data_IF_037913760182
#
_entry.id   IF_037913760182
#
_cell.length_a   1.000
_cell.length_b   1.000
_cell.length_c   1.000
_cell.angle_alpha   90.00
_cell.angle_beta   90.00
_cell.angle_gamma   90.00
#
_symmetry.space_group_name_H-M   'P 1'
#
loop_
_entity.id
_entity.type
_entity.pdbx_description
1 polymer ?
#
# COMPACT_ATOMS: atom_id res chain seq x y z
N UNK A 1 -16.72 -4.10 2.26
CA UNK A 1 -17.54 -3.20 2.74
C UNK A 1 -17.41 -1.75 2.72
N UNK A 2 -16.24 -1.60 4.12
CA UNK A 2 -16.16 -0.24 4.82
C UNK A 2 -15.20 0.43 3.19
N UNK A 3 -14.72 0.13 2.80
CA UNK A 3 -13.60 0.58 1.92
C UNK A 3 -14.53 1.52 0.69
N UNK A 4 -15.51 0.92 0.08
CA UNK A 4 -16.33 1.91 -0.83
C UNK A 4 -17.34 2.65 0.05
N UNK A 5 -17.52 2.35 0.95
CA UNK A 5 -18.30 3.86 2.07
C UNK A 5 -17.49 4.90 2.47
N UNK A 6 -16.17 4.23 2.67
CA UNK A 6 -14.97 5.59 2.98
C UNK A 6 -14.87 6.55 1.59
N UNK A 7 -14.85 5.41 0.12
CA UNK A 7 -14.45 6.50 -1.06
C UNK A 7 -15.77 7.27 -1.54
N UNK A 8 -17.04 6.84 -1.04
CA UNK A 8 -18.25 7.89 -1.37
C UNK A 8 -18.08 8.99 -0.21
N UNK A 9 -17.63 8.93 1.13
CA UNK A 9 -17.19 10.18 2.22
C UNK A 9 -16.75 10.86 1.63
N UNK A 10 -14.99 10.13 0.88
CA UNK A 10 -14.18 11.16 0.33
C UNK A 10 -14.59 12.19 -0.85
N UNK A 11 -15.23 11.31 -1.73
CA UNK A 11 -15.73 11.90 -3.31
C UNK A 11 -17.02 12.83 -3.03
N UNK A 12 -17.38 12.66 -1.81
CA UNK A 12 -18.31 13.69 -1.46
C UNK A 12 -17.60 14.73 -0.80
N UNK A 13 -16.70 14.63 0.16
CA UNK A 13 -15.82 15.50 0.81
C UNK A 13 -15.12 16.66 -0.39
N UNK A 14 -14.64 16.01 -1.47
CA UNK A 14 -14.04 16.75 -2.66
C UNK A 14 -14.73 17.81 -2.90
N UNK A 15 -16.01 17.06 -3.28
CA UNK A 15 -17.00 17.85 -4.55
C UNK A 15 -17.65 19.05 -3.38
N UNK A 16 -17.66 18.85 -1.87
CA UNK A 16 -17.95 20.12 -1.03
C UNK A 16 -16.73 21.03 -1.30
N UNK A 17 -15.90 20.39 -1.27
CA UNK A 17 -14.99 21.96 -1.36
C UNK A 17 -14.82 22.30 -2.57
N UNK A 18 -15.05 21.83 -3.87
CA UNK A 18 -14.65 22.32 -4.95
C UNK A 18 -15.78 23.04 -5.21
N UNK A 19 -16.79 22.75 -4.80
CA UNK A 19 -17.98 22.94 -5.36
C UNK A 19 -18.53 22.41 -6.75
N UNK A 20 -18.01 21.19 -6.81
CA UNK A 20 -18.51 20.45 -8.10
C UNK A 20 -19.66 19.87 -8.23
N UNK A 21 -20.43 19.63 -9.33
CA UNK A 21 -21.85 19.06 -9.24
C UNK A 21 -21.75 17.20 -9.23
N UNK A 22 -23.08 17.15 -8.57
CA UNK A 22 -23.39 15.48 -8.46
C UNK A 22 -22.96 14.93 -9.40
N UNK A 23 -23.00 15.66 -10.70
CA UNK A 23 -23.19 14.23 -12.04
C UNK A 23 -21.84 14.28 -12.67
N UNK A 24 -20.82 15.28 -12.06
CA UNK A 24 -19.29 15.44 -12.60
C UNK A 24 -18.60 14.20 -12.35
N UNK A 25 -17.96 14.07 -13.06
CA UNK A 25 -16.99 12.67 -12.98
C UNK A 25 -15.65 13.18 -11.76
N UNK A 26 -15.71 12.21 -10.62
CA UNK A 26 -15.24 12.34 -9.43
C UNK A 26 -13.67 12.49 -9.60
N UNK A 27 -12.88 11.98 -10.65
CA UNK A 27 -11.53 11.40 -11.06
C UNK A 27 -10.58 12.85 -11.01
N UNK A 28 -11.16 13.75 -12.34
CA UNK A 28 -10.41 15.11 -12.02
C UNK A 28 -10.70 16.17 -11.16
N UNK A 29 -11.24 15.96 -10.03
CA UNK A 29 -11.81 16.68 -8.67
C UNK A 29 -10.38 16.32 -7.44
N UNK A 30 -10.86 14.62 -7.53
CA UNK A 30 -9.75 13.91 -6.52
C UNK A 30 -7.93 14.54 -7.10
N UNK A 31 -7.73 14.61 -8.51
CA UNK A 31 -6.60 14.64 -9.11
C UNK A 31 -6.06 16.35 -8.84
N UNK A 32 -6.90 16.73 -8.74
CA UNK A 32 -6.76 18.27 -8.41
C UNK A 32 -6.27 18.62 -7.02
N UNK A 33 -7.24 18.44 -6.28
CA UNK A 33 -6.93 18.22 -4.74
C UNK A 33 -5.72 17.32 -4.89
N UNK A 34 -5.18 16.56 -5.37
CA UNK A 34 -3.89 15.49 -4.91
C UNK A 34 -4.05 14.46 -3.90
N UNK A 35 -5.68 14.29 -3.89
CA UNK A 35 -6.15 12.82 -3.18
C UNK A 35 -6.41 11.91 -3.92
N UNK A 36 -5.81 10.86 -3.29
CA UNK A 36 -5.69 9.33 -3.61
C UNK A 36 -6.79 8.98 -3.69
N UNK A 37 -7.66 8.05 -4.29
CA UNK A 37 -8.69 7.35 -4.13
C UNK A 37 -8.86 6.06 -2.76
N UNK A 38 -9.37 5.90 -1.96
CA UNK A 38 -8.83 5.47 -0.48
C UNK A 38 -8.50 3.76 -0.37
N UNK A 39 -8.53 2.91 -1.75
CA UNK A 39 -7.98 2.21 -2.05
C UNK A 39 -6.13 2.48 -2.54
N UNK A 40 -6.14 3.03 -3.23
CA UNK A 40 -4.52 3.25 -3.03
C UNK A 40 -3.92 4.13 -1.85
N UNK A 41 -4.44 5.17 -1.62
CA UNK A 41 -4.01 5.53 0.15
C UNK A 41 -4.21 4.79 1.28
N UNK A 42 -4.26 3.67 0.98
CA UNK A 42 -4.33 2.23 1.84
C UNK A 42 -2.97 1.73 1.44
N UNK A 43 -2.85 1.43 -0.05
CA UNK A 43 -1.50 0.93 -0.39
C UNK A 43 -0.52 1.52 -0.38
N UNK A 44 -0.32 2.94 -0.66
CA UNK A 44 0.41 3.53 -0.27
C UNK A 44 1.07 3.95 1.30
N UNK A 45 -0.12 4.02 2.11
CA UNK A 45 0.42 3.46 3.58
C UNK A 45 0.64 2.54 4.19
N UNK A 46 0.57 1.57 4.02
CA UNK A 46 1.20 0.44 3.79
C UNK A 46 3.17 -0.03 3.35
N UNK A 47 2.79 0.92 2.22
CA UNK A 47 4.17 0.76 1.25
C UNK A 47 5.27 1.03 1.72
N UNK A 48 4.71 2.93 2.21
CA UNK A 48 5.56 3.71 3.34
C UNK A 48 5.71 3.56 4.27
N UNK A 49 5.30 2.01 5.28
CA UNK A 49 5.61 1.69 6.36
C UNK A 49 6.53 0.70 6.65
N UNK A 50 6.43 -0.29 5.17
CA UNK A 50 7.47 -0.89 4.90
C UNK A 50 8.97 -0.46 4.76
N UNK A 51 8.67 0.79 3.53
CA UNK A 51 9.85 1.12 3.47
C UNK A 51 10.55 2.35 5.34
N UNK A 52 9.86 2.62 5.79
CA UNK A 52 10.46 2.96 6.77
C UNK A 52 10.65 2.12 7.81
N UNK A 53 9.89 1.00 7.73
CA UNK A 53 10.51 -0.41 8.54
C UNK A 53 12.03 -0.61 8.12
N UNK A 54 12.02 -0.77 6.85
CA UNK A 54 13.34 -1.41 5.88
C UNK A 54 14.92 -0.47 6.87
N UNK A 55 14.13 0.80 6.53
CA UNK A 55 15.31 1.72 6.67
C UNK A 55 15.62 2.39 8.72
N UNK A 56 15.13 1.77 9.13
CA UNK A 56 15.33 1.75 10.66
C UNK A 56 14.47 2.81 11.10
N UNK A 57 13.62 3.54 10.18
CA UNK A 57 12.67 4.83 10.99
C UNK A 57 11.57 4.27 11.23
N UNK A 58 11.17 2.96 11.48
CA UNK A 58 10.09 2.42 12.00
C UNK A 58 10.26 1.50 13.45
N UNK A 59 8.90 0.99 14.41
CA UNK A 59 9.40 0.54 14.96
C UNK A 59 9.63 -0.83 14.93
N UNK A 60 10.99 -1.34 15.83
CA UNK A 60 11.81 -2.74 15.60
C UNK A 60 10.28 -4.30 15.21
N UNK A 61 9.58 -4.17 16.19
CA UNK A 61 8.19 -5.20 15.83
C UNK A 61 7.81 -5.18 14.37
N UNK A 62 7.84 -3.91 13.84
CA UNK A 62 7.60 -4.04 12.30
C UNK A 62 8.54 -4.59 11.15
N UNK A 63 9.63 -4.27 11.83
CA UNK A 63 10.79 -4.50 10.66
C UNK A 63 10.70 -6.31 10.97
N UNK A 64 10.95 -6.84 12.10
CA UNK A 64 10.57 -8.14 12.30
C UNK A 64 9.56 -8.90 12.24
N UNK A 65 8.38 -8.41 11.73
CA UNK A 65 7.31 -8.81 10.82
C UNK A 65 7.80 -9.10 9.16
N UNK A 66 8.28 -8.24 8.68
CA UNK A 66 8.71 -8.37 7.42
C UNK A 66 10.36 -8.55 7.30
N UNK A 67 10.66 -9.69 7.29
CA UNK A 67 11.69 -9.83 6.74
C UNK A 67 12.07 -10.38 5.09
N UNK A 68 13.74 -9.48 5.13
CA UNK A 68 14.21 -9.44 3.64
C UNK A 68 14.52 -10.74 3.23
N UNK A 69 14.16 -10.72 2.30
CA UNK A 69 14.69 -11.98 1.16
C UNK A 69 16.25 -12.07 0.59
N UNK A 70 16.67 -12.95 1.43
CA UNK A 70 17.95 -13.87 1.47
C UNK A 70 17.82 -14.89 0.78
N UNK A 71 18.11 -15.17 -0.70
CA UNK A 71 18.62 -16.55 -1.39
C UNK A 71 19.83 -17.54 -0.97
N UNK A 72 19.58 -18.46 -0.45
CA UNK A 72 20.73 -19.26 -0.14
C UNK A 72 22.44 -19.19 -1.24
N UNK A 73 21.96 -18.48 -2.71
CA UNK A 73 22.25 -18.92 -4.03
C UNK A 73 22.15 -17.47 -4.55
N UNK A 74 23.38 -17.12 -5.53
CA UNK A 74 23.14 -15.60 -6.20
C UNK A 74 22.27 -15.94 -7.19
N UNK A 75 21.11 -15.26 -6.74
CA UNK A 75 20.26 -14.93 -8.00
C UNK A 75 19.94 -14.14 -8.89
N UNK A 76 19.95 -13.65 -9.96
CA UNK A 76 19.32 -12.26 -10.54
C UNK A 76 18.48 -11.87 -9.84
N UNK A 77 17.59 -11.92 -8.93
CA UNK A 77 17.03 -11.40 -7.72
C UNK A 77 17.39 -10.71 -6.77
N UNK A 78 18.79 -11.07 -6.30
CA UNK A 78 19.36 -10.83 -5.37
C UNK A 78 19.54 -9.32 -5.24
N UNK A 79 19.43 -8.35 -4.45
CA UNK A 79 20.03 -6.81 -4.66
C UNK A 79 18.49 -6.38 -4.47
N UNK A 80 17.40 -7.09 -5.25
CA UNK A 80 16.31 -6.52 -5.26
C UNK A 80 15.60 -5.98 -4.25
N UNK A 81 15.80 -5.47 -2.84
CA UNK A 81 15.28 -5.45 -1.74
C UNK A 81 14.00 -6.17 -2.04
N UNK A 82 13.61 -7.79 -1.68
CA UNK A 82 12.46 -8.06 -1.90
C UNK A 82 12.35 -8.73 -0.71
N UNK A 83 10.85 -8.94 -0.32
CA UNK A 83 10.25 -9.33 0.88
C UNK A 83 9.85 -10.81 0.78
N UNK A 84 10.35 -11.86 1.60
CA UNK A 84 9.61 -13.16 2.49
C UNK A 84 8.18 -13.05 2.41
N UNK A 85 7.20 -13.66 1.23
CA UNK A 85 5.71 -13.39 1.52
C UNK A 85 5.61 -14.57 2.31
N UNK A 86 4.69 -14.70 3.37
CA UNK A 86 4.68 -15.87 4.19
C UNK A 86 3.10 -16.87 3.43
N UNK A 87 3.23 -17.74 3.38
CA UNK A 87 2.40 -18.75 2.24
C UNK A 87 1.23 -18.53 3.92
N UNK A 88 -0.19 -18.10 2.90
CA UNK A 88 -1.41 -17.78 3.47
C UNK A 88 -2.94 -18.60 2.99
N UNK A 89 -3.60 -19.73 3.28
CA UNK A 89 -4.71 -20.01 3.14
C UNK A 89 -6.13 -18.94 3.13
N UNK A 90 -6.27 -18.27 3.98
CA UNK A 90 -7.33 -17.98 4.26
C UNK A 90 -7.42 -16.73 4.26
N UNK A 91 -8.40 -15.52 3.80
CA UNK A 91 -9.19 -14.35 3.11
C UNK A 91 -8.34 -13.32 4.70
N UNK A 92 -8.59 -13.83 5.65
CA UNK A 92 -7.72 -13.06 7.05
C UNK A 92 -6.33 -12.89 6.92
N UNK A 93 -5.49 -14.69 6.47
CA UNK A 93 -4.11 -14.35 6.38
C UNK A 93 -4.19 -13.13 5.15
N UNK A 94 -4.55 -13.50 4.03
CA UNK A 94 -4.14 -12.04 3.23
C UNK A 94 -4.59 -10.63 3.08
N UNK A 95 -5.13 -10.60 4.87
CA UNK A 95 -5.40 -9.23 5.01
C UNK A 95 -4.29 -8.84 6.31
N UNK A 96 -3.18 -9.97 6.35
CA UNK A 96 -2.14 -9.61 7.93
C UNK A 96 -1.28 -8.72 7.25
N UNK A 97 -1.07 -7.88 8.05
CA UNK A 97 -0.10 -6.82 7.60
C UNK A 97 1.61 -7.78 6.81
N UNK A 98 2.01 -8.83 7.42
CA UNK A 98 3.14 -9.42 6.63
C UNK A 98 2.69 -9.98 5.63
N UNK A 99 1.57 -10.79 4.76
CA UNK A 99 1.67 -10.81 4.16
C UNK A 99 0.76 -10.19 2.98
N UNK A 100 0.28 -8.81 3.37
CA UNK A 100 -0.04 -7.84 2.66
C UNK A 100 1.22 -6.70 2.33
N UNK A 101 1.54 -6.35 3.25
CA UNK A 101 2.66 -5.45 2.87
C UNK A 101 4.28 -5.82 2.02
N UNK A 102 4.33 -7.38 2.29
CA UNK A 102 5.37 -8.24 1.21
C UNK A 102 4.99 -8.13 -0.17
N UNK A 103 3.83 -8.91 -0.13
CA UNK A 103 3.23 -8.88 -1.18
C UNK A 103 2.64 -7.35 -2.23
N UNK A 104 2.35 -6.22 -1.82
CA UNK A 104 2.24 -5.17 -2.62
C UNK A 104 4.15 -4.58 -2.55
N UNK A 105 4.64 -4.74 -1.50
CA UNK A 105 6.12 -4.22 -1.71
C UNK A 105 6.71 -4.89 -3.41
N UNK A 106 6.17 -6.59 -3.09
CA UNK A 106 7.19 -7.34 -4.33
C UNK A 106 7.07 -6.76 -5.69
N UNK A 107 5.77 -6.16 -5.46
CA UNK A 107 5.03 -5.83 -7.03
C UNK A 107 5.47 -4.30 -7.46
N UNK A 108 5.96 -3.64 -6.51
CA UNK A 108 6.70 -2.26 -7.13
C UNK A 108 8.05 -2.74 -8.05
N UNK A 109 8.11 -1.71 -9.00
CA UNK A 109 8.98 -1.06 -10.13
C UNK A 109 10.48 -1.46 -9.21
N UNK A 110 11.62 -2.03 -9.53
CA UNK A 110 13.00 -1.85 -8.54
C UNK A 110 13.03 -0.49 -8.21
N UNK A 111 13.35 0.10 -9.16
CA UNK A 111 13.88 2.20 -8.84
C UNK A 111 13.00 2.50 -7.69
N UNK A 112 11.79 1.69 -7.24
CA UNK A 112 10.51 2.11 -5.93
C UNK A 112 10.64 1.65 -5.23
N UNK A 113 11.78 0.96 -5.03
CA UNK A 113 12.11 -0.22 -3.88
C UNK A 113 13.50 0.29 -3.23
#
# INVERSE_FOLDING_TARGET
KAVKQLQLVQNAAARVLTRTKRTEHITPVLRSLHWLPVNYRIDFKVLLLVYKSLNGMGPKYMSDLIPVYTPNRALRSLGNNQLVEPRVRTKQGEAAFSYYAAHRWNQLPHDLR
#
